data_IF_612243591009
#
_entry.id   IF_612243591009
#
_cell.length_a   1.000
_cell.length_b   1.000
_cell.length_c   1.000
_cell.angle_alpha   90.00
_cell.angle_beta   90.00
_cell.angle_gamma   90.00
#
_symmetry.space_group_name_H-M   'P 1'
#
loop_
_entity.id
_entity.type
_entity.pdbx_description
1 polymer ?
#
# COMPACT_ATOMS: atom_id res chain seq x y z
N UNK A 1 -13.13 57.78 -17.48
CA UNK A 1 -11.77 57.28 -17.49
C UNK A 1 -11.09 55.67 -17.27
N UNK A 2 -11.00 54.49 -17.37
CA UNK A 2 -10.78 53.47 -16.97
C UNK A 2 -9.63 53.26 -16.89
N UNK A 3 -9.20 53.25 -15.92
CA UNK A 3 -7.18 52.73 -15.81
C UNK A 3 -7.00 51.25 -16.36
N UNK A 4 -6.64 50.95 -17.10
CA UNK A 4 -6.11 49.69 -17.50
C UNK A 4 -4.93 49.64 -16.81
N UNK A 5 -4.58 48.90 -15.99
CA UNK A 5 -2.95 48.31 -15.02
C UNK A 5 -2.56 47.61 -16.28
N UNK A 6 -1.59 47.81 -16.80
CA UNK A 6 -0.29 46.60 -17.24
C UNK A 6 -0.61 45.32 -16.73
N UNK A 7 -0.32 44.08 -17.14
CA UNK A 7 -0.17 43.16 -16.95
C UNK A 7 0.68 42.09 -15.86
N UNK A 8 1.40 43.50 -15.89
CA UNK A 8 3.32 43.02 -15.22
C UNK A 8 2.74 43.56 -13.62
N UNK A 9 1.74 44.51 -13.28
CA UNK A 9 1.58 44.63 -12.15
C UNK A 9 0.80 44.22 -11.23
N UNK A 10 0.13 42.83 -11.88
CA UNK A 10 -0.57 42.09 -11.63
C UNK A 10 0.01 40.86 -11.04
N UNK A 11 0.98 40.69 -11.43
CA UNK A 11 1.79 39.45 -11.27
C UNK A 11 2.53 39.77 -9.38
N UNK A 12 2.22 40.92 -8.87
CA UNK A 12 2.88 40.81 -7.77
C UNK A 12 1.77 40.74 -6.38
N UNK A 13 0.67 40.88 -6.97
CA UNK A 13 -0.39 40.54 -6.41
C UNK A 13 -1.00 38.88 -5.84
N UNK A 14 -0.03 37.86 -6.48
CA UNK A 14 0.56 36.76 -5.66
C UNK A 14 1.07 36.57 -4.58
N UNK A 15 -0.30 35.90 -3.17
CA UNK A 15 0.42 35.44 -2.22
C UNK A 15 1.36 35.09 -2.35
N UNK A 16 2.81 35.63 -1.86
CA UNK A 16 3.92 35.08 -1.69
C UNK A 16 3.78 33.39 -1.67
N UNK A 17 4.36 32.41 -1.85
CA UNK A 17 4.23 31.24 -1.53
C UNK A 17 4.67 31.39 0.29
N UNK A 18 4.37 31.02 1.20
CA UNK A 18 3.98 30.99 2.44
C UNK A 18 5.35 29.93 2.61
N UNK A 19 6.23 30.71 2.96
CA UNK A 19 7.98 29.48 3.36
C UNK A 19 7.36 28.69 4.15
N UNK A 20 7.21 27.44 3.99
CA UNK A 20 6.80 26.37 4.31
C UNK A 20 7.77 26.39 6.00
N UNK A 21 7.10 26.31 6.75
CA UNK A 21 8.03 26.31 8.18
C UNK A 21 8.74 25.24 8.00
N UNK A 22 10.06 25.19 8.45
CA UNK A 22 10.73 23.94 8.31
C UNK A 22 10.51 23.35 9.68
N UNK A 23 9.92 22.31 9.55
CA UNK A 23 9.71 22.10 11.16
C UNK A 23 11.27 20.34 11.26
N UNK A 24 11.80 20.74 12.79
CA UNK A 24 12.78 19.63 12.65
C UNK A 24 12.57 18.24 12.85
N UNK A 25 13.41 17.81 11.92
CA UNK A 25 12.80 16.08 12.36
C UNK A 25 13.63 15.48 13.00
N UNK A 26 12.67 14.93 14.32
CA UNK A 26 13.40 14.35 15.48
C UNK A 26 13.59 13.05 15.15
N UNK A 27 14.38 12.34 16.19
CA UNK A 27 14.81 11.12 16.06
C UNK A 27 13.63 9.95 16.40
N UNK A 28 13.47 9.45 15.38
CA UNK A 28 12.00 8.35 15.34
C UNK A 28 12.15 6.78 15.61
N UNK A 29 11.77 6.05 16.34
CA UNK A 29 12.34 4.49 16.44
C UNK A 29 11.11 3.87 15.51
N UNK A 30 11.56 3.02 14.99
CA UNK A 30 11.03 2.25 13.55
C UNK A 30 10.13 1.24 14.79
N UNK A 31 8.67 1.19 15.02
CA UNK A 31 7.91 0.46 15.67
C UNK A 31 7.61 -1.40 15.29
N UNK A 32 7.80 -1.72 16.71
CA UNK A 32 7.87 -3.62 15.89
C UNK A 32 6.43 -4.10 15.65
N UNK A 33 6.58 -4.55 14.75
CA UNK A 33 5.25 -5.04 14.03
C UNK A 33 4.08 -5.90 14.94
N UNK A 34 2.89 -5.92 14.97
CA UNK A 34 2.17 -6.64 15.65
C UNK A 34 2.13 -7.97 15.19
N UNK A 35 2.50 -8.41 16.30
CA UNK A 35 2.83 -10.12 16.28
C UNK A 35 1.36 -11.21 15.54
N UNK A 36 0.00 -10.36 15.79
CA UNK A 36 -0.51 -10.54 15.21
C UNK A 36 -1.48 -10.41 14.08
N UNK A 37 -0.63 -10.10 12.82
CA UNK A 37 -1.09 -9.19 11.74
C UNK A 37 -1.18 -10.51 10.99
N UNK A 38 -1.93 -10.11 10.29
CA UNK A 38 -1.91 -11.25 8.83
C UNK A 38 -0.50 -10.96 7.89
N UNK A 39 -0.27 -11.90 7.88
CA UNK A 39 1.60 -12.27 6.96
C UNK A 39 2.13 -11.11 6.05
N UNK A 40 0.42 -10.93 4.96
CA UNK A 40 0.60 -9.51 4.00
C UNK A 40 0.99 -8.41 4.98
N UNK A 41 0.43 -8.07 5.98
CA UNK A 41 0.31 -6.67 6.74
C UNK A 41 1.98 -6.34 7.20
N UNK A 42 2.45 -7.51 8.17
CA UNK A 42 3.39 -8.04 8.15
C UNK A 42 4.81 -7.42 7.52
N UNK A 43 4.25 -7.90 5.97
CA UNK A 43 5.12 -7.80 5.10
C UNK A 43 5.60 -6.21 4.67
N UNK A 44 4.26 -6.40 4.55
CA UNK A 44 3.79 -4.26 4.04
C UNK A 44 4.53 -3.38 5.04
N UNK A 45 4.27 -3.59 6.22
CA UNK A 45 4.87 -2.82 7.08
C UNK A 45 6.31 -2.72 7.44
N UNK A 46 7.12 -3.66 6.92
CA UNK A 46 8.44 -4.27 7.47
C UNK A 46 8.86 -3.30 6.12
N UNK A 47 8.36 -3.27 5.09
CA UNK A 47 9.28 -3.04 3.96
C UNK A 47 8.95 -1.46 4.05
N UNK A 48 8.10 -0.53 4.71
CA UNK A 48 7.98 1.14 5.05
C UNK A 48 9.45 1.23 5.90
N UNK A 49 9.60 0.61 6.81
CA UNK A 49 10.71 0.80 7.15
C UNK A 49 12.18 0.37 6.88
N UNK A 50 12.40 -0.81 5.32
CA UNK A 50 13.20 -0.63 4.90
C UNK A 50 13.41 0.57 3.59
N UNK A 51 12.41 1.06 3.35
CA UNK A 51 12.36 2.19 2.52
C UNK A 51 12.53 3.72 2.58
N UNK A 52 12.95 4.26 1.82
CA UNK A 52 14.13 5.67 1.94
C UNK A 52 13.10 6.80 2.68
N UNK A 53 11.78 6.25 3.00
CA UNK A 53 10.87 7.00 3.62
C UNK A 53 10.59 7.29 5.14
N UNK A 54 11.60 5.99 5.54
CA UNK A 54 11.89 6.38 7.25
C UNK A 54 12.96 7.55 7.47
N UNK A 55 13.68 8.07 6.42
CA UNK A 55 14.07 9.61 6.78
C UNK A 55 13.82 10.82 7.04
N UNK A 56 12.42 10.99 6.74
CA UNK A 56 11.34 11.78 6.82
C UNK A 56 10.23 11.12 7.89
N UNK A 57 9.85 10.12 8.24
CA UNK A 57 8.92 9.60 8.26
C UNK A 57 8.74 10.29 10.10
N UNK A 58 8.08 10.96 10.75
CA UNK A 58 7.37 11.28 12.24
C UNK A 58 7.08 10.32 12.88
N UNK A 59 7.16 10.10 14.30
CA UNK A 59 6.21 9.14 15.01
C UNK A 59 4.39 9.11 14.76
N UNK A 60 4.27 10.35 14.70
CA UNK A 60 2.56 10.26 13.83
C UNK A 60 2.50 9.49 12.64
N UNK A 61 3.28 9.48 11.81
CA UNK A 61 3.09 8.48 10.38
C UNK A 61 3.56 7.33 10.68
N UNK A 62 4.05 6.66 11.29
CA UNK A 62 4.59 5.64 11.89
C UNK A 62 3.27 4.91 12.81
N UNK A 63 2.47 5.77 13.90
CA UNK A 63 0.84 5.84 14.42
C UNK A 63 0.38 5.67 13.64
N UNK A 64 -0.22 6.42 12.46
CA UNK A 64 -0.72 5.84 11.50
C UNK A 64 -0.57 5.05 10.49
N UNK A 65 0.67 4.37 10.42
CA UNK A 65 0.72 3.14 9.22
C UNK A 65 0.64 1.82 10.38
N UNK A 66 0.65 2.02 11.24
CA UNK A 66 0.33 1.04 11.93
C UNK A 66 -1.07 0.94 12.36
N UNK A 67 -1.70 1.84 12.54
CA UNK A 67 -3.40 1.89 12.44
C UNK A 67 -3.55 1.29 11.55
N UNK A 68 -3.18 1.84 10.12
CA UNK A 68 -3.95 1.01 8.85
C UNK A 68 -3.71 -0.66 8.50
N UNK A 69 -2.50 -0.75 9.09
CA UNK A 69 -1.80 -2.29 8.85
C UNK A 69 -2.65 -3.02 9.58
N UNK A 70 -3.19 -2.50 11.09
CA UNK A 70 -4.70 -3.05 11.98
C UNK A 70 -5.57 -3.75 11.01
N UNK A 71 -5.65 -2.42 9.99
CA UNK A 71 -7.13 -2.31 9.30
C UNK A 71 -7.04 -3.27 8.35
N UNK A 72 -6.01 -3.04 7.39
CA UNK A 72 -5.78 -4.42 6.58
C UNK A 72 -5.32 -5.66 6.77
N UNK A 73 -5.10 -5.73 8.26
CA UNK A 73 -4.94 -6.80 8.56
C UNK A 73 -6.75 -7.84 8.91
N UNK A 74 -6.67 -6.91 9.33
CA UNK A 74 -8.92 -7.04 9.27
C UNK A 74 -9.14 -7.59 8.30
N UNK A 75 -9.21 -6.83 7.43
CA UNK A 75 -9.82 -6.92 6.33
C UNK A 75 -9.20 -8.22 5.42
N UNK A 76 -8.02 -8.71 5.30
CA UNK A 76 -7.29 -9.66 4.89
C UNK A 76 -7.44 -10.92 5.68
N UNK A 77 -8.39 -10.83 6.85
CA UNK A 77 -8.72 -12.13 7.30
C UNK A 77 -10.15 -12.32 7.24
N UNK A 78 -10.69 -11.20 6.70
CA UNK A 78 -12.16 -11.48 6.25
C UNK A 78 -12.48 -11.69 5.11
N UNK A 79 -11.61 -11.48 4.07
CA UNK A 79 -11.45 -11.84 2.52
C UNK A 79 -11.14 -13.77 2.60
N UNK A 80 -9.77 -13.78 3.56
CA UNK A 80 -9.59 -15.34 3.91
C UNK A 80 -10.21 -16.36 4.53
N UNK A 81 -11.60 -15.41 5.32
CA UNK A 81 -12.52 -16.92 5.84
C UNK A 81 -13.45 -16.81 5.08
N UNK A 82 -13.79 -15.73 4.50
CA UNK A 82 -14.70 -15.62 3.34
C UNK A 82 -14.35 -16.89 1.72
N UNK A 83 -13.35 -16.87 1.10
CA UNK A 83 -12.28 -17.58 0.62
C UNK A 83 -12.78 -19.32 1.33
N UNK A 84 -12.14 -19.42 2.15
CA UNK A 84 -11.98 -20.66 3.01
C UNK A 84 -13.23 -21.17 3.10
N UNK A 85 -14.37 -20.24 3.26
CA UNK A 85 -16.05 -20.69 3.64
C UNK A 85 -16.73 -21.05 1.86
N UNK A 86 -15.98 -20.43 0.97
CA UNK A 86 -16.47 -20.82 -0.11
C UNK A 86 -16.04 -22.39 -0.87
N UNK A 87 -14.56 -22.45 -0.41
CA UNK A 87 -14.16 -23.62 -0.89
C UNK A 87 -14.83 -25.04 -0.19
N UNK A 88 -15.00 -24.73 0.91
CA UNK A 88 -15.76 -25.50 1.73
C UNK A 88 -17.67 -26.08 1.24
N UNK A 89 -18.05 -24.90 1.25
CA UNK A 89 -19.55 -24.51 0.13
C UNK A 89 -19.21 -25.58 -1.49
N UNK A 90 -18.11 -25.20 -1.85
CA UNK A 90 -17.97 -25.85 -3.13
C UNK A 90 -18.07 -27.24 -3.24
N UNK A 91 -16.69 -27.73 -2.32
CA UNK A 91 -16.57 -29.38 -2.08
C UNK A 91 -18.15 -30.05 -1.39
N UNK A 92 -18.87 -29.28 -0.28
CA UNK A 92 -20.17 -30.09 -0.71
C UNK A 92 -21.09 -30.22 -1.45
N UNK A 93 -21.26 -28.60 -2.20
CA UNK A 93 -21.63 -29.22 -3.13
C UNK A 93 -21.77 -29.71 -4.54
N UNK A 94 -20.52 -30.06 -4.65
CA UNK A 94 -19.83 -31.46 -5.44
C UNK A 94 -20.06 -32.91 -4.88
N UNK A 95 -19.79 -33.09 -3.61
CA UNK A 95 -20.14 -34.26 -3.29
C UNK A 95 -21.65 -34.69 -3.38
N UNK A 96 -22.32 -33.80 -3.15
CA UNK A 96 -24.21 -33.61 -2.72
C UNK A 96 -24.35 -34.20 -4.22
N UNK A 97 -23.74 -33.45 -5.00
CA UNK A 97 -24.24 -33.62 -6.86
C UNK A 97 -24.18 -35.53 -6.84
N UNK A 98 -23.16 -35.83 -6.79
CA UNK A 98 -22.91 -37.16 -6.88
C UNK A 98 -24.02 -38.27 -5.79
N UNK A 99 -24.64 -37.88 -5.18
CA UNK A 99 -26.04 -38.93 -4.05
C UNK A 99 -26.60 -38.09 -4.52
N UNK A 100 -27.87 -38.61 -4.52
CA UNK A 100 -29.46 -38.73 -4.91
C UNK A 100 -30.05 -38.22 -3.62
N UNK A 101 -31.32 -37.61 -3.27
CA UNK A 101 -31.09 -37.26 -1.83
C UNK A 101 -31.92 -38.00 -0.75
N UNK A 102 -32.27 -39.25 -1.40
CA UNK A 102 -32.50 -40.48 -0.97
C UNK A 102 -31.11 -41.28 0.18
N UNK A 103 -29.98 -41.12 -0.70
CA UNK A 103 -28.43 -41.57 -0.75
C UNK A 103 -27.98 -40.36 0.37
N UNK A 104 -28.32 -39.43 0.36
CA UNK A 104 -27.55 -38.28 1.47
C UNK A 104 -28.30 -38.44 2.57
N UNK A 105 -29.29 -38.62 2.68
CA UNK A 105 -30.14 -38.83 3.92
C UNK A 105 -29.73 -40.13 4.90
N UNK A 106 -29.16 -41.45 4.09
CA UNK A 106 -29.25 -42.56 4.40
C UNK A 106 -27.44 -42.85 4.58
N UNK A 107 -27.15 -41.80 4.22
CA UNK A 107 -25.73 -41.60 4.35
C UNK A 107 -25.18 -40.66 5.88
N UNK A 108 -26.07 -40.24 6.51
CA UNK A 108 -26.07 -39.27 7.74
C UNK A 108 -25.56 -37.97 7.53
N UNK A 109 -25.75 -37.42 6.23
CA UNK A 109 -25.42 -36.13 5.44
C UNK A 109 -26.12 -35.30 6.10
N UNK A 110 -25.37 -34.12 6.73
CA UNK A 110 -25.93 -33.07 7.31
C UNK A 110 -26.70 -32.19 6.44
N UNK A 111 -28.31 -31.96 7.13
CA UNK A 111 -28.91 -31.13 5.69
C UNK A 111 -28.65 -29.95 5.86
N UNK A 112 -28.37 -29.19 6.69
CA UNK A 112 -27.33 -27.92 6.36
C UNK A 112 -26.27 -27.83 5.54
N UNK A 113 -26.36 -27.09 4.39
CA UNK A 113 -25.64 -26.40 3.73
C UNK A 113 -24.62 -25.82 4.28
N UNK A 114 -23.51 -25.86 3.94
CA UNK A 114 -22.42 -25.04 4.74
C UNK A 114 -22.58 -23.19 4.48
N UNK A 115 -22.58 -22.22 5.54
CA UNK A 115 -22.95 -21.18 5.36
C UNK A 115 -21.66 -20.43 4.75
N UNK A 116 -21.84 -19.63 3.83
CA UNK A 116 -20.78 -18.69 3.06
C UNK A 116 -20.48 -16.97 3.94
N UNK A 117 -19.78 -16.93 4.49
CA UNK A 117 -18.94 -15.82 4.99
C UNK A 117 -19.41 -14.86 3.89
N UNK A 118 -19.34 -13.47 4.21
CA UNK A 118 -19.41 -12.31 3.36
C UNK A 118 -17.65 -12.00 3.12
N UNK A 119 -17.20 -11.61 1.87
CA UNK A 119 -16.34 -10.46 1.42
C UNK A 119 -16.06 -9.11 2.39
N UNK A 120 -14.63 -8.74 3.04
CA UNK A 120 -14.75 -7.56 3.29
C UNK A 120 -14.86 -6.76 2.21
N UNK A 121 -15.69 -5.51 2.56
CA UNK A 121 -16.12 -4.27 1.84
C UNK A 121 -15.29 -3.81 0.73
N UNK A 122 -14.79 -3.63 -0.69
CA UNK A 122 -14.09 -3.06 -1.95
C UNK A 122 -14.13 -1.71 -1.05
N UNK A 123 -14.93 -1.00 -0.74
CA UNK A 123 -14.64 0.43 -0.10
C UNK A 123 -13.53 0.73 0.87
N UNK A 124 -13.69 -0.52 1.59
CA UNK A 124 -12.40 -0.46 2.96
C UNK A 124 -10.92 -1.10 2.40
N UNK A 125 -11.38 -1.39 1.46
CA UNK A 125 -9.47 -1.79 1.07
C UNK A 125 -9.35 -0.71 0.08
N UNK A 126 -9.88 0.27 -0.90
CA UNK A 126 -9.93 1.54 -1.24
C UNK A 126 -9.69 2.78 -0.65
N UNK A 127 -10.50 2.95 0.88
CA UNK A 127 -10.07 3.71 1.91
C UNK A 127 -8.96 3.61 2.41
N UNK A 128 -8.15 2.53 2.52
CA UNK A 128 -6.80 2.27 3.50
C UNK A 128 -6.09 2.31 2.19
N UNK A 129 -6.24 2.26 0.77
CA UNK A 129 -4.89 2.42 0.00
C UNK A 129 -4.71 3.98 -0.29
N UNK A 130 -5.95 4.91 -0.49
CA UNK A 130 -5.89 6.37 -0.11
C UNK A 130 -5.14 6.49 1.02
N UNK A 131 -5.69 6.25 1.64
CA UNK A 131 -5.30 6.51 3.41
C UNK A 131 -3.07 6.47 3.13
N UNK A 132 -2.90 5.32 2.60
CA UNK A 132 -1.69 4.78 2.32
C UNK A 132 -0.32 5.90 1.21
N UNK A 133 -1.44 6.09 0.67
CA UNK A 133 -1.09 7.17 -0.62
C UNK A 133 -0.71 8.21 0.28
N UNK A 134 -1.66 9.03 1.01
CA UNK A 134 -1.00 10.03 1.64
C UNK A 134 0.09 9.90 2.57
N UNK A 135 0.62 8.73 3.03
CA UNK A 135 1.81 8.39 4.03
C UNK A 135 2.75 8.44 2.65
N UNK A 136 2.99 8.96 0.84
CA UNK A 136 3.69 8.49 0.67
C UNK A 136 4.60 7.45 0.46
N UNK A 137 3.57 6.22 0.58
CA UNK A 137 3.97 4.74 0.77
C UNK A 137 4.68 4.05 -0.92
N UNK A 138 4.26 4.44 -1.76
CA UNK A 138 4.86 3.96 -3.29
C UNK A 138 5.68 5.43 -3.68
N UNK A 139 6.72 4.72 -4.94
CA UNK A 139 7.24 5.48 -5.17
C UNK A 139 6.83 6.42 -6.27
N UNK A 140 5.67 6.12 -6.67
CA UNK A 140 4.37 6.90 -7.46
C UNK A 140 3.93 7.88 -7.07
N UNK A 141 4.01 7.50 -5.85
CA UNK A 141 3.44 8.75 -4.45
C UNK A 141 4.43 9.97 -4.29
N UNK A 142 5.86 9.68 -4.00
CA UNK A 142 6.76 10.43 -4.01
C UNK A 142 6.90 10.93 -4.69
N UNK A 143 6.82 10.52 -6.13
CA UNK A 143 7.43 11.41 -7.59
C UNK A 143 5.87 12.45 -7.74
N UNK A 144 4.83 12.12 -7.45
CA UNK A 144 3.46 13.29 -8.01
C UNK A 144 3.83 14.19 -6.58
N UNK A 145 4.45 13.67 -5.82
CA UNK A 145 4.79 15.04 -4.30
C UNK A 145 6.20 15.39 -4.51
N UNK A 146 6.62 15.54 -5.46
CA UNK A 146 8.00 16.18 -5.82
C UNK A 146 9.03 15.69 -5.23
N UNK A 147 8.89 14.52 -4.57
CA UNK A 147 10.29 13.98 -3.86
C UNK A 147 10.87 13.36 -3.86
N UNK A 148 12.31 13.08 -4.52
CA UNK A 148 13.39 12.51 -5.05
C UNK A 148 14.09 11.66 -3.95
N UNK A 149 14.33 10.62 -4.08
CA UNK A 149 15.19 10.24 -3.15
C UNK A 149 16.28 10.11 -3.11
N UNK A 150 17.60 10.77 -2.67
CA UNK A 150 19.01 10.54 -3.34
C UNK A 150 19.33 9.01 -3.07
N UNK A 151 20.40 8.68 -3.29
CA UNK A 151 21.26 7.29 -3.91
C UNK A 151 22.05 7.73 -2.35
N UNK A 152 22.34 6.42 -1.83
CA UNK A 152 23.32 7.01 -0.79
C UNK A 152 24.73 6.76 -1.13
N UNK A 153 24.75 7.78 -0.81
CA UNK A 153 26.47 8.36 -1.05
C UNK A 153 27.78 7.19 -1.14
N UNK A 154 27.51 6.27 -0.06
CA UNK A 154 28.30 4.99 0.28
C UNK A 154 27.82 3.93 -0.22
N UNK A 155 27.20 3.73 -1.46
CA UNK A 155 27.50 3.16 -2.64
C UNK A 155 28.67 2.82 -3.45
N UNK A 156 29.93 2.35 -3.02
CA UNK A 156 30.83 2.58 -3.45
C UNK A 156 30.92 1.97 -4.87
N UNK A 157 30.71 2.81 -6.01
CA UNK A 157 31.12 2.27 -7.28
C UNK A 157 29.77 2.39 -7.49
N UNK A 158 28.76 2.99 -8.04
CA UNK A 158 27.62 2.92 -8.56
C UNK A 158 27.91 2.31 -10.11
N UNK A 159 27.82 1.44 -10.61
CA UNK A 159 28.34 0.98 -11.98
C UNK A 159 27.13 1.45 -12.94
N UNK A 160 26.11 2.11 -12.58
CA UNK A 160 25.52 2.54 -13.98
C UNK A 160 25.44 3.33 -15.13
N UNK A 161 26.45 3.93 -14.56
CA UNK A 161 27.38 5.05 -15.77
C UNK A 161 27.69 3.98 -17.16
N UNK A 162 28.79 3.36 -16.08
CA UNK A 162 29.98 2.34 -16.65
C UNK A 162 29.02 1.42 -16.85
N UNK A 163 27.95 0.74 -17.28
CA UNK A 163 27.04 -0.37 -17.71
C UNK A 163 26.13 0.01 -18.34
N UNK A 164 25.76 1.43 -18.60
CA UNK A 164 25.26 2.03 -20.08
C UNK A 164 25.66 2.16 -20.66
N UNK A 165 27.12 2.85 -20.83
CA UNK A 165 28.43 2.86 -21.77
C UNK A 165 28.89 1.59 -22.41
N UNK A 166 29.03 0.62 -21.69
CA UNK A 166 29.33 -0.52 -21.92
C UNK A 166 28.06 -1.16 -23.01
N UNK A 167 27.13 -1.26 -22.53
CA UNK A 167 25.85 -1.43 -23.17
C UNK A 167 25.81 -0.79 -24.73
N UNK A 168 26.11 0.31 -24.07
CA UNK A 168 26.36 1.06 -26.02
C UNK A 168 27.10 1.05 -26.57
N UNK A 169 28.50 0.43 -26.72
CA UNK A 169 29.44 -0.39 -26.71
C UNK A 169 29.36 -1.18 -27.61
N UNK A 170 28.72 -2.09 -26.53
CA UNK A 170 28.14 -4.01 -27.27
C UNK A 170 26.82 -3.67 -28.31
N UNK A 171 26.25 -2.72 -28.16
CA UNK A 171 25.22 -2.23 -29.31
C UNK A 171 25.59 -1.60 -30.60
N UNK A 172 27.04 -1.16 -30.48
CA UNK A 172 27.91 -0.66 -31.36
C UNK A 172 27.37 1.27 -31.56
N UNK A 173 26.42 1.35 -30.79
CA UNK A 173 26.05 3.01 -30.45
C UNK A 173 26.93 4.08 -30.13
N UNK A 174 28.32 4.05 -30.87
CA UNK A 174 29.18 5.49 -30.78
C UNK A 174 28.60 6.50 -31.02
#
# INVERSE_FOLDING_TARGET
MTVRLRREELVDQRPSRMDASRGVLLPTSVPKPNAKWHPIAKRLFKSFASSGQVHWWQDSDWATAYMLMDEYSAYKRTDDAALKSRAVRAGWDEEAAKLSPKEREAAGWSRERPKVSAFASPQKLDSILRALERLLVTEADRRKARIELEAPVDAGDAPSVAVLDDYRKGLGLA
#
